data_IF_853300564240
#
_entry.id   IF_853300564240
#
_cell.length_a   1.000
_cell.length_b   1.000
_cell.length_c   1.000
_cell.angle_alpha   90.00
_cell.angle_beta   90.00
_cell.angle_gamma   90.00
#
_symmetry.space_group_name_H-M   'P 1'
#
loop_
_entity.id
_entity.type
_entity.pdbx_description
1 polymer ?
#
# COMPACT_ATOMS: atom_id res chain seq x y z
N UNK A 1 -28.63 38.85 21.35
CA UNK A 1 -27.02 38.50 21.32
C UNK A 1 -26.61 39.41 20.17
N UNK A 2 -25.96 40.18 20.68
CA UNK A 2 -25.55 41.17 19.57
C UNK A 2 -24.56 40.71 18.73
N UNK A 3 -23.57 40.39 17.59
CA UNK A 3 -22.88 39.62 17.40
C UNK A 3 -22.14 41.19 16.63
N UNK A 4 -20.52 41.42 17.37
CA UNK A 4 -19.72 42.91 16.87
C UNK A 4 -19.00 42.42 15.78
N UNK A 5 -18.87 42.89 14.95
CA UNK A 5 -17.78 42.28 13.32
C UNK A 5 -16.94 42.61 13.65
N UNK A 6 -15.69 41.19 13.09
CA UNK A 6 -14.78 40.58 13.05
C UNK A 6 -13.70 41.87 12.71
N UNK A 7 -13.87 43.09 12.18
CA UNK A 7 -12.98 44.25 11.78
C UNK A 7 -12.62 44.71 12.93
N UNK A 8 -12.98 45.07 14.15
CA UNK A 8 -13.29 45.82 15.42
C UNK A 8 -11.89 44.87 15.93
N UNK A 9 -11.47 43.69 15.97
CA UNK A 9 -10.64 42.18 16.21
C UNK A 9 -9.56 42.29 16.10
N UNK A 10 -9.08 43.07 14.66
CA UNK A 10 -8.05 42.68 13.62
C UNK A 10 -7.02 43.88 13.98
N UNK A 11 -8.26 45.34 14.26
CA UNK A 11 -7.62 46.60 14.87
C UNK A 11 -6.83 46.45 15.69
N UNK A 12 -7.10 46.33 17.25
CA UNK A 12 -7.44 46.59 18.43
C UNK A 12 -5.55 44.86 18.53
N UNK A 13 -5.91 43.95 18.09
CA UNK A 13 -4.69 42.95 17.74
C UNK A 13 -3.45 43.72 17.32
N UNK A 14 -3.60 44.72 15.79
CA UNK A 14 -2.70 45.19 15.27
C UNK A 14 -1.90 46.41 15.69
N UNK A 15 -2.52 46.86 16.74
CA UNK A 15 -2.25 48.08 17.72
C UNK A 15 -1.67 47.57 19.31
N UNK A 16 -1.76 46.71 19.43
CA UNK A 16 -1.41 45.95 20.24
C UNK A 16 0.44 45.50 20.27
N UNK A 17 0.02 44.62 18.92
CA UNK A 17 1.73 44.16 18.28
C UNK A 17 2.48 45.69 17.72
N UNK A 18 2.13 46.87 18.04
CA UNK A 18 2.67 47.84 17.72
C UNK A 18 3.58 48.43 18.94
N UNK A 19 3.23 48.24 20.03
CA UNK A 19 3.68 48.52 21.24
C UNK A 19 4.74 47.75 22.41
N UNK A 20 5.23 46.85 21.80
CA UNK A 20 6.12 46.03 22.78
C UNK A 20 7.42 45.79 22.03
N UNK A 21 7.87 46.40 21.06
CA UNK A 21 9.81 45.69 21.06
C UNK A 21 10.51 47.07 20.85
N UNK A 22 10.37 47.78 22.27
CA UNK A 22 11.33 49.00 22.35
C UNK A 22 12.35 48.25 23.63
N UNK A 23 13.07 46.94 23.40
CA UNK A 23 14.15 46.44 23.79
C UNK A 23 15.60 46.94 22.79
N UNK A 24 16.25 47.99 23.06
CA UNK A 24 17.58 48.57 22.75
C UNK A 24 18.77 46.98 23.13
N UNK A 25 18.92 47.10 21.97
CA UNK A 25 20.39 45.54 21.67
C UNK A 25 21.66 46.89 21.82
N UNK A 26 22.36 46.73 22.82
CA UNK A 26 23.35 47.29 23.12
C UNK A 26 24.43 46.52 21.73
N UNK A 27 24.48 47.00 20.80
CA UNK A 27 25.17 46.32 20.11
C UNK A 27 26.90 46.43 20.24
N UNK A 28 27.30 45.45 21.51
CA UNK A 28 28.64 45.28 21.70
C UNK A 28 29.13 44.51 20.70
N UNK A 29 29.80 45.42 19.47
CA UNK A 29 30.97 44.21 18.40
C UNK A 29 32.16 43.94 19.45
N UNK A 30 32.21 42.54 19.89
CA UNK A 30 33.40 41.93 20.23
C UNK A 30 34.64 42.33 19.27
N UNK A 31 35.52 43.56 20.02
CA UNK A 31 36.85 43.38 19.89
C UNK A 31 37.95 42.88 19.67
N UNK A 32 37.42 41.90 18.15
CA UNK A 32 38.31 41.22 18.14
C UNK A 32 39.79 41.52 18.30
N UNK A 33 39.88 41.04 20.02
CA UNK A 33 41.29 41.29 20.77
C UNK A 33 42.64 39.96 19.62
N UNK A 34 43.60 41.13 19.37
CA UNK A 34 44.36 40.42 18.17
C UNK A 34 45.38 39.56 19.59
N UNK A 35 44.75 38.54 19.63
CA UNK A 35 45.62 37.58 20.39
C UNK A 35 46.85 37.05 19.96
N UNK A 36 48.06 38.18 20.41
CA UNK A 36 49.42 37.61 19.92
C UNK A 36 49.72 36.21 20.48
N UNK A 37 49.37 35.32 20.08
CA UNK A 37 49.73 33.61 20.22
C UNK A 37 51.08 33.56 19.80
N UNK A 38 51.75 34.22 20.92
CA UNK A 38 53.21 33.28 20.20
C UNK A 38 53.74 32.11 20.53
N UNK A 39 54.59 31.20 20.42
CA UNK A 39 55.21 29.27 20.26
C UNK A 39 54.22 28.95 20.71
N UNK A 40 53.77 29.21 22.07
CA UNK A 40 52.35 28.46 22.90
C UNK A 40 50.90 28.44 22.49
N UNK A 41 50.82 28.94 21.92
CA UNK A 41 49.45 29.32 20.39
C UNK A 41 49.58 28.48 19.70
N UNK A 42 50.78 28.11 18.68
CA UNK A 42 50.66 27.09 17.51
C UNK A 42 50.44 25.87 18.63
N UNK A 43 51.45 25.65 19.99
CA UNK A 43 50.88 24.19 19.98
C UNK A 43 49.51 24.03 20.49
N UNK A 44 48.76 24.75 20.94
CA UNK A 44 47.44 24.32 21.02
C UNK A 44 46.63 24.63 20.09
N UNK A 45 47.14 25.48 18.96
CA UNK A 45 46.17 25.22 17.36
C UNK A 45 46.76 23.75 16.86
N UNK A 46 48.01 23.35 17.15
CA UNK A 46 48.59 22.06 16.58
C UNK A 46 47.56 21.09 17.36
N UNK A 47 47.54 20.87 18.19
CA UNK A 47 46.87 19.89 19.20
C UNK A 47 44.88 19.57 19.14
N UNK A 48 44.48 21.28 18.33
CA UNK A 48 42.88 20.76 18.09
C UNK A 48 43.46 20.57 16.74
N UNK A 49 43.85 21.05 15.88
CA UNK A 49 43.82 20.16 14.72
C UNK A 49 43.84 18.70 14.53
N UNK A 50 44.31 18.50 15.40
CA UNK A 50 44.84 16.90 15.63
C UNK A 50 44.21 15.95 15.98
N UNK A 51 43.08 16.70 16.91
CA UNK A 51 41.94 15.64 17.69
C UNK A 51 40.46 16.51 16.75
N UNK A 52 40.86 17.65 16.04
CA UNK A 52 39.62 17.40 14.97
C UNK A 52 40.00 16.44 13.48
N UNK A 53 41.14 16.00 13.19
CA UNK A 53 41.81 15.25 12.34
C UNK A 53 41.08 14.13 12.82
N UNK A 54 41.63 13.25 13.70
CA UNK A 54 41.13 12.34 14.49
C UNK A 54 39.43 12.11 14.73
N UNK A 55 38.49 13.24 15.06
CA UNK A 55 37.32 12.80 15.29
C UNK A 55 37.05 12.68 13.70
N UNK A 56 37.27 13.50 12.25
CA UNK A 56 36.98 13.26 11.30
C UNK A 56 37.26 12.09 10.48
N UNK A 57 38.35 11.27 10.79
CA UNK A 57 38.50 9.88 10.63
C UNK A 57 37.66 8.84 11.18
N UNK A 58 37.47 9.30 12.38
CA UNK A 58 36.55 8.16 13.41
C UNK A 58 35.06 8.22 12.69
N UNK A 59 34.75 9.39 12.47
CA UNK A 59 33.24 9.78 11.40
C UNK A 59 33.09 8.86 10.28
N UNK A 60 34.14 9.27 9.20
CA UNK A 60 34.42 8.83 8.14
C UNK A 60 34.86 7.14 7.79
N UNK A 61 35.38 6.35 8.99
CA UNK A 61 34.98 4.94 9.12
C UNK A 61 33.78 4.27 9.69
N UNK A 62 33.09 5.38 10.32
CA UNK A 62 31.87 4.93 11.29
C UNK A 62 30.90 4.56 9.90
N UNK A 63 29.84 5.55 9.25
CA UNK A 63 29.22 4.75 8.24
C UNK A 63 29.68 3.47 7.22
N UNK A 64 30.34 3.20 7.51
CA UNK A 64 30.76 1.52 6.37
C UNK A 64 29.66 0.20 6.80
N UNK A 65 29.45 0.61 8.67
CA UNK A 65 28.77 -0.90 8.62
C UNK A 65 27.59 -0.57 8.57
N UNK A 66 26.75 0.61 8.72
CA UNK A 66 25.39 0.97 8.24
C UNK A 66 25.07 0.71 6.77
N UNK A 67 26.08 1.42 6.03
CA UNK A 67 25.86 0.15 4.64
C UNK A 67 25.33 -0.55 4.06
N UNK A 68 26.02 -1.47 4.82
CA UNK A 68 25.58 -2.97 4.90
C UNK A 68 24.65 -3.63 5.20
N UNK A 69 24.57 -3.03 6.52
CA UNK A 69 22.64 -3.39 6.94
C UNK A 69 21.94 -2.99 5.82
N UNK A 70 21.75 -1.70 5.48
CA UNK A 70 20.83 -1.19 4.77
C UNK A 70 20.75 -1.71 3.44
N UNK A 71 21.84 -2.41 2.93
CA UNK A 71 21.78 -3.41 1.61
C UNK A 71 20.76 -4.17 1.75
N UNK A 72 21.01 -5.16 2.57
CA UNK A 72 19.99 -6.10 2.72
C UNK A 72 18.69 -6.04 2.89
N UNK A 73 18.43 -4.87 3.92
CA UNK A 73 17.25 -4.35 3.69
C UNK A 73 16.06 -3.87 2.79
N UNK A 74 16.94 -3.17 1.46
CA UNK A 74 17.01 -3.17 0.42
C UNK A 74 16.63 -3.93 -0.75
N UNK A 75 17.10 -4.97 -0.26
CA UNK A 75 17.57 -6.66 -1.40
C UNK A 75 15.90 -7.45 -0.82
N UNK A 76 16.25 -7.23 0.41
CA UNK A 76 14.35 -7.89 1.07
C UNK A 76 13.54 -7.25 0.20
N UNK A 77 13.18 -5.69 0.24
CA UNK A 77 12.09 -4.94 -0.05
C UNK A 77 11.64 -5.10 -2.03
N UNK A 78 13.00 -5.42 -2.82
CA UNK A 78 12.89 -5.40 -3.82
C UNK A 78 12.29 -7.00 -4.68
N UNK A 79 12.58 -8.06 -3.38
CA UNK A 79 12.57 -9.39 -3.28
C UNK A 79 10.98 -9.53 -3.07
N UNK A 80 10.77 -8.93 -2.50
CA UNK A 80 8.90 -8.00 -1.42
C UNK A 80 8.08 -7.94 -2.96
N UNK A 81 9.04 -6.61 -3.69
CA UNK A 81 8.29 -6.31 -4.54
C UNK A 81 8.00 -7.32 -5.84
N UNK A 82 8.82 -7.43 -6.42
CA UNK A 82 8.99 -8.15 -7.54
C UNK A 82 8.47 -10.25 -7.00
N UNK A 83 7.78 -10.28 -6.10
CA UNK A 83 6.84 -11.37 -5.93
C UNK A 83 5.80 -10.80 -5.83
N UNK A 84 5.18 -9.31 -5.21
CA UNK A 84 3.86 -8.83 -5.73
C UNK A 84 3.75 -8.71 -7.01
N UNK A 85 4.53 -8.07 -7.97
CA UNK A 85 4.08 -7.77 -9.12
C UNK A 85 3.97 -8.96 -10.09
N UNK A 86 4.79 -10.00 -9.87
CA UNK A 86 4.62 -11.29 -10.26
C UNK A 86 3.48 -12.37 -9.76
N UNK A 87 2.73 -11.69 -8.44
CA UNK A 87 1.19 -12.31 -8.52
C UNK A 87 0.42 -11.43 -8.77
N UNK A 88 0.63 -10.21 -8.88
CA UNK A 88 -0.47 -9.19 -9.68
C UNK A 88 -0.58 -9.51 -11.16
N UNK A 89 0.95 -10.13 -11.76
CA UNK A 89 0.55 -10.22 -13.05
C UNK A 89 0.01 -11.98 -13.27
N UNK A 90 -0.14 -12.52 -12.43
CA UNK A 90 -0.62 -13.50 -12.34
C UNK A 90 -1.94 -13.21 -12.23
N UNK A 91 -2.60 -12.58 -11.35
CA UNK A 91 -3.81 -12.86 -11.00
C UNK A 91 -4.35 -11.52 -12.10
N UNK A 92 -4.09 -10.70 -12.86
CA UNK A 92 -4.56 -10.11 -13.91
C UNK A 92 -4.96 -10.99 -14.84
N UNK A 93 -4.13 -12.17 -15.06
CA UNK A 93 -3.88 -13.29 -16.51
C UNK A 93 -5.44 -14.02 -15.97
N UNK A 94 -5.45 -14.35 -14.72
CA UNK A 94 -6.92 -14.99 -14.27
C UNK A 94 -8.02 -14.55 -14.68
N UNK A 95 -8.01 -12.85 -14.27
CA UNK A 95 -9.19 -11.80 -14.29
C UNK A 95 -9.67 -11.81 -15.88
N UNK A 96 -8.27 -11.45 -16.96
CA UNK A 96 -8.72 -11.59 -18.28
C UNK A 96 -9.07 -12.96 -18.66
N UNK A 97 -8.92 -13.91 -18.26
CA UNK A 97 -9.21 -15.11 -18.30
C UNK A 97 -10.99 -15.23 -18.09
N UNK A 98 -11.00 -14.60 -16.87
CA UNK A 98 -12.60 -15.03 -16.76
C UNK A 98 -13.47 -14.19 -16.88
N UNK A 99 -12.77 -12.71 -17.86
CA UNK A 99 -13.59 -12.10 -18.55
C UNK A 99 -14.03 -12.66 -19.88
N UNK A 100 -13.47 -13.37 -20.20
CA UNK A 100 -13.69 -13.94 -21.92
C UNK A 100 -14.69 -14.46 -21.98
N UNK A 101 -15.32 -14.19 -22.92
CA UNK A 101 -16.73 -13.73 -23.10
C UNK A 101 -17.59 -15.74 -23.42
N UNK A 102 -16.49 -16.10 -23.84
CA UNK A 102 -16.67 -17.90 -24.64
C UNK A 102 -16.27 -18.55 -23.52
N UNK A 103 -14.78 -18.11 -22.40
CA UNK A 103 -15.16 -18.67 -21.29
C UNK A 103 -15.70 -18.45 -20.51
N UNK A 104 -16.85 -17.57 -20.33
CA UNK A 104 -17.79 -17.84 -19.37
C UNK A 104 -18.90 -18.56 -19.89
N UNK A 105 -19.38 -18.23 -21.20
CA UNK A 105 -20.14 -18.96 -22.11
C UNK A 105 -19.62 -20.49 -21.91
N UNK A 106 -18.33 -21.75 -21.46
CA UNK A 106 -18.14 -22.71 -21.79
C UNK A 106 -18.30 -23.30 -20.87
N UNK A 107 -18.38 -22.38 -19.49
CA UNK A 107 -18.21 -22.96 -18.05
C UNK A 107 -20.25 -22.85 -17.60
N UNK A 108 -20.76 -21.59 -18.34
CA UNK A 108 -22.23 -21.74 -18.28
C UNK A 108 -22.53 -23.07 -18.83
N UNK A 109 -22.58 -23.55 -20.68
CA UNK A 109 -22.51 -24.64 -20.48
C UNK A 109 -22.35 -25.79 -19.99
N UNK A 110 -20.79 -25.87 -19.23
CA UNK A 110 -20.61 -27.07 -18.65
C UNK A 110 -21.68 -27.15 -17.03
N UNK A 111 -21.63 -26.15 -16.53
CA UNK A 111 -21.53 -26.68 -14.82
C UNK A 111 -23.37 -25.77 -14.63
N UNK A 112 -24.07 -25.11 -15.78
CA UNK A 112 -25.54 -24.70 -15.68
C UNK A 112 -26.29 -25.13 -17.00
N UNK A 113 -25.70 -25.79 -17.67
CA UNK A 113 -26.57 -26.40 -18.79
C UNK A 113 -27.16 -25.62 -19.65
N UNK A 114 -26.05 -23.94 -19.66
CA UNK A 114 -26.63 -22.89 -20.79
C UNK A 114 -26.56 -23.56 -22.07
N UNK A 115 -28.07 -23.05 -22.80
CA UNK A 115 -27.95 -23.45 -24.15
C UNK A 115 -28.53 -21.89 -24.76
N UNK A 116 -28.18 -21.54 -26.08
CA UNK A 116 -27.62 -20.49 -26.75
C UNK A 116 -29.46 -20.67 -27.79
N UNK A 117 -29.87 -19.56 -28.48
CA UNK A 117 -30.61 -19.75 -28.91
C UNK A 117 -30.07 -20.33 -30.59
N UNK A 118 -31.14 -21.61 -30.87
CA UNK A 118 -30.75 -22.23 -32.12
C UNK A 118 -30.34 -23.74 -31.70
N UNK A 119 -29.97 -23.66 -30.51
CA UNK A 119 -28.90 -25.17 -30.01
C UNK A 119 -30.22 -25.87 -29.66
N UNK A 120 -30.01 -27.25 -29.87
CA UNK A 120 -31.17 -28.24 -29.49
C UNK A 120 -31.54 -29.01 -28.31
N UNK A 121 -32.13 -29.12 -27.73
CA UNK A 121 -31.89 -30.11 -26.14
C UNK A 121 -32.59 -31.23 -26.40
N UNK A 122 -31.52 -32.60 -26.09
CA UNK A 122 -32.08 -33.37 -26.15
C UNK A 122 -32.10 -33.85 -24.45
N UNK A 123 -33.62 -34.27 -24.47
CA UNK A 123 -34.04 -35.03 -23.19
C UNK A 123 -33.33 -36.88 -23.03
N UNK A 124 -33.00 -37.15 -22.46
CA UNK A 124 -32.92 -38.60 -22.64
C UNK A 124 -34.10 -39.23 -21.65
N UNK A 125 -34.98 -39.98 -22.45
CA UNK A 125 -36.58 -40.19 -21.44
C UNK A 125 -36.41 -41.79 -21.53
N UNK A 126 -36.16 -42.00 -20.41
CA UNK A 126 -36.06 -43.35 -19.59
C UNK A 126 -36.92 -44.61 -20.13
N UNK A 127 -37.17 -45.36 -20.83
CA UNK A 127 -38.97 -45.87 -21.02
C UNK A 127 -39.40 -46.44 -19.35
N UNK A 128 -40.25 -46.90 -19.06
CA UNK A 128 -40.97 -46.82 -17.93
C UNK A 128 -40.99 -48.65 -17.52
N UNK A 129 -40.18 -49.63 -18.50
CA UNK A 129 -40.14 -51.06 -18.65
C UNK A 129 -38.90 -51.45 -17.78
N UNK A 130 -38.02 -50.52 -17.99
CA UNK A 130 -36.63 -50.63 -17.30
C UNK A 130 -36.56 -50.39 -15.97
N UNK A 131 -37.08 -49.52 -15.95
CA UNK A 131 -37.09 -48.77 -14.18
C UNK A 131 -38.04 -49.43 -12.97
N UNK A 132 -37.07 -50.60 -12.51
CA UNK A 132 -37.72 -51.13 -11.22
C UNK A 132 -37.46 -50.29 -9.83
N UNK A 133 -38.91 -49.35 -9.76
CA UNK A 133 -38.82 -48.44 -8.15
C UNK A 133 -38.36 -49.42 -6.80
N UNK A 134 -37.83 -49.47 -6.41
CA UNK A 134 -38.19 -50.19 -4.87
C UNK A 134 -39.81 -49.83 -4.57
N UNK A 135 -40.16 -50.90 -3.84
CA UNK A 135 -42.04 -51.11 -3.88
C UNK A 135 -42.04 -49.78 -2.69
N UNK A 136 -41.07 -49.86 -1.56
CA UNK A 136 -41.05 -48.43 -0.71
C UNK A 136 -41.49 -47.33 -1.08
N UNK A 137 -41.14 -46.94 -2.83
CA UNK A 137 -41.11 -46.03 -3.31
C UNK A 137 -42.22 -45.43 -4.06
N UNK A 138 -43.19 -46.00 -4.13
CA UNK A 138 -44.31 -46.63 -5.06
C UNK A 138 -45.37 -45.32 -4.67
N UNK A 139 -45.11 -44.19 -4.66
CA UNK A 139 -45.89 -42.85 -4.68
C UNK A 139 -46.12 -42.58 -6.03
N UNK A 140 -47.88 -42.64 -5.48
CA UNK A 140 -48.51 -42.00 -6.83
C UNK A 140 -47.93 -40.73 -7.84
N UNK A 141 -47.29 -40.97 -8.86
CA UNK A 141 -47.14 -39.59 -9.29
C UNK A 141 -45.58 -39.77 -9.90
N UNK A 142 -44.57 -40.73 -9.07
CA UNK A 142 -43.08 -40.43 -9.13
C UNK A 142 -42.96 -40.92 -10.60
N UNK A 143 -43.70 -42.31 -11.20
CA UNK A 143 -43.37 -43.16 -12.07
C UNK A 143 -43.44 -41.93 -13.70
N UNK A 144 -44.56 -41.12 -13.06
CA UNK A 144 -45.03 -39.75 -14.20
C UNK A 144 -43.86 -39.23 -14.43
N UNK A 145 -42.89 -38.34 -13.47
CA UNK A 145 -41.91 -37.71 -13.80
C UNK A 145 -40.68 -38.34 -14.31
N UNK A 146 -40.61 -39.68 -14.38
CA UNK A 146 -39.64 -40.42 -14.68
C UNK A 146 -39.91 -40.32 -16.30
N UNK A 147 -40.99 -41.09 -16.67
CA UNK A 147 -41.34 -41.75 -17.92
C UNK A 147 -42.09 -40.69 -18.77
N UNK A 148 -42.71 -39.94 -18.15
CA UNK A 148 -43.38 -39.26 -19.13
C UNK A 148 -44.39 -39.01 -19.58
N UNK A 149 -45.11 -40.53 -18.99
CA UNK A 149 -46.60 -40.70 -19.45
C UNK A 149 -47.57 -40.90 -18.00
N UNK A 150 -49.10 -40.80 -18.58
CA UNK A 150 -49.98 -40.96 -17.74
C UNK A 150 -50.48 -41.97 -17.87
N UNK A 151 -50.64 -43.46 -16.93
CA UNK A 151 -51.21 -44.53 -17.07
C UNK A 151 -52.63 -44.41 -17.05
#
# INVERSE_FOLDING_TARGET
MTEKPDAERRKQSRDEIAGVVRNSLPTRLPSITRFRLGLIGRRSIAAVVVVAGLILVGVSLLPLRQYREQSGAIEQKQQELSALEELRAELQRKVDRAKNPKEIERIARKQMSYVSEGDEIFRVVVPSDIVDLPTAWNLPGVKYLITGKID
#
